data_IF_828073503191
#
_entry.id   IF_828073503191
#
_cell.length_a   1.000
_cell.length_b   1.000
_cell.length_c   1.000
_cell.angle_alpha   90.00
_cell.angle_beta   90.00
_cell.angle_gamma   90.00
#
_symmetry.space_group_name_H-M   'P 1'
#
loop_
_entity.id
_entity.type
_entity.pdbx_description
1 polymer ?
#
# COMPACT_ATOMS: atom_id res chain seq x y z
N UNK A 1 -4.91 9.74 -14.70
CA UNK A 1 -5.99 9.57 -13.03
C UNK A 1 -4.45 8.58 -12.00
N UNK A 2 -4.89 9.56 -10.72
CA UNK A 2 -3.41 8.86 -10.09
C UNK A 2 -4.00 7.14 -9.42
N UNK A 3 -3.19 6.90 -9.68
CA UNK A 3 -2.83 5.01 -9.50
C UNK A 3 -2.46 5.25 -7.80
N UNK A 4 -3.35 5.16 -7.02
CA UNK A 4 -3.17 4.59 -5.58
C UNK A 4 -3.24 3.61 -4.76
N UNK A 5 -1.96 3.24 -3.93
CA UNK A 5 -2.41 1.90 -3.11
C UNK A 5 -2.99 2.11 -2.04
N UNK A 6 -4.20 1.69 -2.13
CA UNK A 6 -4.77 1.78 -0.54
C UNK A 6 -5.20 0.26 -0.03
N UNK A 7 -4.26 0.59 1.58
CA UNK A 7 -4.47 -1.05 2.32
C UNK A 7 -5.39 -0.74 3.37
N UNK A 8 -6.37 -1.77 3.27
CA UNK A 8 -7.61 -1.58 4.54
C UNK A 8 -7.04 -2.79 5.65
N UNK A 9 -7.08 -2.19 6.98
CA UNK A 9 -6.87 -2.86 7.77
C UNK A 9 -7.60 -2.33 9.23
N UNK A 10 -7.79 -3.33 10.58
CA UNK A 10 -7.78 -2.80 11.68
C UNK A 10 -6.94 -3.14 12.68
N UNK A 11 -7.35 -2.84 13.68
CA UNK A 11 -6.21 -2.49 15.01
C UNK A 11 -6.78 -4.49 15.62
N UNK A 12 -5.02 -4.51 15.80
CA UNK A 12 -4.94 -5.84 16.74
C UNK A 12 -4.87 -7.44 15.42
N UNK A 13 -4.50 -6.39 13.99
CA UNK A 13 -4.53 -7.61 12.75
C UNK A 13 -2.52 -7.31 13.10
N UNK A 14 -2.42 -9.12 12.96
CA UNK A 14 -0.74 -9.32 13.02
C UNK A 14 -0.37 -9.09 11.73
N UNK A 15 -1.14 -9.72 10.69
CA UNK A 15 -0.75 -9.10 8.78
C UNK A 15 -0.85 -7.97 8.71
N UNK A 16 -1.46 -7.45 9.31
CA UNK A 16 -1.78 -5.93 8.26
C UNK A 16 -0.49 -5.14 8.84
N UNK A 17 0.05 -5.34 10.17
CA UNK A 17 1.09 -4.82 10.64
C UNK A 17 2.44 -5.48 9.77
N UNK A 18 2.19 -6.63 9.55
CA UNK A 18 3.69 -6.65 8.89
C UNK A 18 3.80 -6.37 6.98
N UNK A 19 2.77 -6.29 6.72
CA UNK A 19 2.64 -6.17 5.26
C UNK A 19 2.69 -4.61 5.44
N UNK A 20 1.73 -3.60 6.36
CA UNK A 20 2.39 -2.06 6.21
C UNK A 20 4.00 -1.85 6.34
N UNK A 21 4.07 -2.57 7.41
CA UNK A 21 5.50 -2.20 7.60
C UNK A 21 6.77 -2.73 6.67
N UNK A 22 6.43 -3.79 5.96
CA UNK A 22 6.88 -3.96 4.64
C UNK A 22 7.12 -3.08 3.76
N UNK A 23 5.77 -2.77 3.35
CA UNK A 23 5.52 -1.72 2.31
C UNK A 23 6.25 0.05 3.22
N UNK A 24 6.44 0.51 4.20
CA UNK A 24 6.65 1.47 4.50
C UNK A 24 8.64 1.58 4.61
N UNK A 25 9.17 -0.18 4.45
CA UNK A 25 10.36 -0.06 4.42
C UNK A 25 10.65 -0.14 3.22
N UNK A 26 10.06 -0.03 2.40
CA UNK A 26 9.81 0.45 0.58
C UNK A 26 9.99 1.25 -0.01
N UNK A 27 9.26 2.22 1.41
CA UNK A 27 8.75 3.81 1.02
C UNK A 27 7.62 4.01 0.04
N UNK A 28 6.99 2.66 -0.22
CA UNK A 28 6.21 2.76 -1.21
C UNK A 28 4.92 3.93 -0.40
N UNK A 29 4.20 4.79 -1.21
CA UNK A 29 3.39 5.80 -0.87
C UNK A 29 2.00 4.90 -0.86
N UNK A 30 1.45 4.38 0.23
CA UNK A 30 -0.01 3.80 0.54
C UNK A 30 -1.11 4.69 1.51
N UNK A 31 -1.98 4.63 1.01
CA UNK A 31 -2.90 5.46 1.85
C UNK A 31 -3.73 3.90 2.77
N UNK A 32 -4.01 3.92 3.80
CA UNK A 32 -4.06 2.97 4.83
C UNK A 32 -5.41 3.45 5.50
N UNK A 33 -6.78 2.61 5.84
CA UNK A 33 -7.77 3.12 6.19
C UNK A 33 -8.23 1.91 6.85
N UNK A 34 -8.49 2.24 8.01
CA UNK A 34 -8.92 1.41 8.97
C UNK A 34 -10.62 1.20 9.14
N UNK A 35 -11.18 -0.48 8.88
CA UNK A 35 -12.21 -0.72 8.27
C UNK A 35 -13.30 -0.27 9.64
N UNK A 36 -12.61 -0.16 10.99
CA UNK A 36 -13.50 -0.43 12.13
C UNK A 36 -14.31 1.21 12.30
N UNK A 37 -13.68 1.66 12.07
CA UNK A 37 -13.66 3.70 12.08
C UNK A 37 -14.84 4.13 10.83
N UNK A 38 -14.86 3.20 9.23
CA UNK A 38 -14.99 3.98 8.33
C UNK A 38 -16.13 2.57 7.81
N UNK A 39 -17.08 2.32 8.25
CA UNK A 39 -17.96 1.54 7.59
C UNK A 39 -18.17 1.28 6.05
N UNK A 40 -18.00 2.26 5.37
CA UNK A 40 -17.94 2.42 3.78
C UNK A 40 -16.60 1.30 3.36
N UNK A 41 -15.23 1.75 4.09
CA UNK A 41 -14.21 0.80 3.72
C UNK A 41 -14.52 -0.43 4.27
N UNK A 42 -15.26 -0.69 5.20
CA UNK A 42 -15.81 -2.01 5.00
C UNK A 42 -16.64 -2.68 4.71
N UNK A 43 -17.56 -1.57 3.86
CA UNK A 43 -18.44 -2.34 2.87
C UNK A 43 -17.54 -2.58 1.24
N UNK A 44 -16.33 -1.94 0.96
CA UNK A 44 -15.66 -2.42 0.19
C UNK A 44 -15.18 -3.56 0.53
N UNK A 45 -14.37 -3.62 1.43
CA UNK A 45 -13.65 -4.89 1.91
C UNK A 45 -14.56 -6.37 1.44
N UNK A 46 -15.73 -5.80 2.33
CA UNK A 46 -16.83 -7.35 2.19
C UNK A 46 -17.17 -7.65 0.51
N UNK A 47 -17.41 -6.21 -0.18
CA UNK A 47 -17.34 -6.20 -1.94
C UNK A 47 -16.22 -7.31 -2.07
N UNK A 48 -15.21 -6.97 -1.61
CA UNK A 48 -13.65 -7.89 -2.46
C UNK A 48 -13.63 -8.91 -1.91
N UNK A 49 -13.78 -9.38 -0.37
CA UNK A 49 -13.48 -10.46 -0.01
C UNK A 49 -14.82 -11.91 0.27
N UNK A 50 -15.57 -11.89 -0.57
CA UNK A 50 -16.86 -12.60 -0.84
C UNK A 50 -17.53 -12.35 0.63
N UNK A 51 -18.31 -11.13 0.78
CA UNK A 51 -18.47 -10.71 1.74
C UNK A 51 -18.10 -11.00 3.38
N UNK A 52 -16.83 -10.80 3.26
CA UNK A 52 -16.00 -11.02 4.59
C UNK A 52 -15.03 -9.69 5.00
N UNK A 53 -15.17 -9.56 6.39
CA UNK A 53 -14.13 -8.06 6.76
C UNK A 53 -12.67 -8.56 6.79
N UNK A 54 -12.30 -10.03 5.44
CA UNK A 54 -10.88 -10.01 5.70
C UNK A 54 -9.84 -9.04 5.40
N UNK A 55 -8.89 -8.42 6.13
CA UNK A 55 -7.82 -7.62 6.42
C UNK A 55 -6.33 -8.71 6.56
N UNK A 56 -5.59 -7.99 5.66
CA UNK A 56 -5.29 -7.10 4.94
C UNK A 56 -6.06 -7.21 3.48
N UNK A 57 -6.42 -6.32 2.86
CA UNK A 57 -7.44 -5.98 1.85
C UNK A 57 -6.10 -4.77 1.03
N UNK A 58 -6.17 -4.79 -0.05
CA UNK A 58 -5.16 -4.17 -0.74
C UNK A 58 -5.72 -3.72 -2.32
N UNK A 59 -5.73 -2.53 -2.08
CA UNK A 59 -6.10 -1.83 -3.84
C UNK A 59 -5.33 -1.19 -4.22
N UNK A 60 -4.74 -1.55 -5.73
CA UNK A 60 -3.68 -0.87 -6.67
C UNK A 60 -4.23 -0.75 -8.00
N UNK A 61 -4.75 1.03 -8.13
CA UNK A 61 -5.16 1.00 -9.40
C UNK A 61 -7.08 0.36 -9.69
N UNK A 62 -7.18 -0.65 -10.55
CA UNK A 62 -8.38 -1.47 -10.75
C UNK A 62 -8.33 -2.60 -9.99
N UNK A 63 -7.15 -3.23 -9.50
CA UNK A 63 -7.15 -4.28 -9.06
C UNK A 63 -6.97 -4.41 -7.24
N UNK A 64 -7.76 -5.91 -6.96
CA UNK A 64 -7.75 -5.77 -5.78
C UNK A 64 -7.34 -7.07 -4.91
N UNK A 65 -6.88 -7.31 -4.04
CA UNK A 65 -5.85 -8.50 -3.60
C UNK A 65 -6.19 -8.44 -2.00
N UNK A 66 -6.89 -9.83 -1.72
CA UNK A 66 -7.06 -10.33 -0.43
C UNK A 66 -5.97 -10.98 0.36
N UNK A 67 -5.40 -9.95 1.83
CA UNK A 67 -4.66 -10.69 2.18
C UNK A 67 -3.02 -10.96 1.38
N UNK A 68 -2.52 -9.80 0.70
CA UNK A 68 -1.68 -10.27 -0.06
C UNK A 68 -0.12 -9.95 0.80
N UNK A 69 1.02 -10.92 -0.24
CA UNK A 69 2.50 -10.64 0.29
C UNK A 69 3.05 -9.35 0.04
N UNK A 70 3.93 -8.52 1.04
CA UNK A 70 4.52 -7.23 0.01
C UNK A 70 4.86 -7.28 -1.71
N UNK A 71 5.17 -8.61 -1.46
CA UNK A 71 6.25 -8.88 -3.36
C UNK A 71 4.49 -8.91 -4.16
N UNK A 72 3.64 -9.33 -3.65
CA UNK A 72 2.22 -9.29 -4.98
C UNK A 72 2.05 -7.76 -4.87
N UNK A 73 1.99 -7.16 -3.67
CA UNK A 73 1.55 -5.68 -3.86
C UNK A 73 2.73 -4.91 -4.95
N UNK A 74 3.89 -4.96 -4.93
CA UNK A 74 5.06 -4.51 -5.62
C UNK A 74 4.95 -4.59 -6.72
N UNK A 75 4.47 -6.17 -7.19
CA UNK A 75 4.57 -6.60 -8.78
C UNK A 75 2.90 -6.11 -9.21
N UNK A 76 1.76 -6.11 -8.47
CA UNK A 76 0.69 -4.75 -9.10
C UNK A 76 0.98 -3.75 -9.39
N UNK A 77 1.74 -3.22 -8.14
CA UNK A 77 2.63 -1.63 -8.40
C UNK A 77 3.00 -1.41 -9.77
N UNK A 78 4.39 -2.28 -10.43
CA UNK A 78 4.50 -2.38 -11.20
C UNK A 78 3.99 -2.76 -12.77
N UNK A 79 2.75 -3.07 -12.34
CA UNK A 79 2.21 -3.24 -13.37
C UNK A 79 1.19 -2.53 -13.99
N UNK A 80 0.36 -1.79 -12.84
CA UNK A 80 -0.84 -1.49 -12.59
C UNK A 80 -0.73 0.59 -12.56
N UNK A 81 0.64 0.78 -11.24
CA UNK A 81 1.09 2.41 -11.01
C UNK A 81 2.70 2.48 -10.96
N UNK A 82 3.37 2.03 -12.01
CA UNK A 82 4.95 2.09 -12.03
C UNK A 82 5.21 3.51 -11.72
N UNK A 83 4.23 4.74 -11.89
CA UNK A 83 5.25 5.69 -11.36
C UNK A 83 4.95 6.35 -10.02
N UNK A 84 4.28 5.44 -9.36
CA UNK A 84 4.66 5.46 -7.71
C UNK A 84 5.93 4.85 -7.40
N UNK A 85 6.72 3.92 -8.32
CA UNK A 85 7.79 3.72 -7.94
C UNK A 85 9.00 4.49 -8.44
N UNK A 86 8.50 5.49 -9.53
CA UNK A 86 9.41 6.26 -10.02
C UNK A 86 9.83 7.46 -9.32
N UNK A 87 8.51 8.14 -8.40
CA UNK A 87 8.25 8.51 -7.22
C UNK A 87 9.22 8.44 -6.07
N UNK A 88 9.32 7.18 -5.82
CA UNK A 88 10.41 6.45 -4.89
C UNK A 88 11.91 6.59 -5.34
N UNK A 89 12.05 5.83 -6.60
CA UNK A 89 13.25 6.46 -6.84
C UNK A 89 13.85 7.68 -6.88
N UNK A 90 12.96 8.88 -7.59
CA UNK A 90 13.34 9.94 -7.35
C UNK A 90 13.41 10.59 -6.42
N UNK A 91 12.80 10.33 -5.07
CA UNK A 91 12.82 10.73 -3.71
C UNK A 91 14.41 10.33 -2.63
N UNK A 92 14.76 9.28 -3.34
CA UNK A 92 16.10 8.50 -2.98
C UNK A 92 17.41 9.22 -3.68
N UNK A 93 17.21 9.56 -4.80
CA UNK A 93 18.15 9.72 -5.54
C UNK A 93 18.56 11.38 -5.00
N UNK A 94 17.82 11.79 -4.84
CA UNK A 94 17.62 13.48 -4.01
C UNK A 94 18.20 13.75 -2.87
N UNK A 95 18.27 12.53 -1.72
CA UNK A 95 19.11 12.15 -0.42
C UNK A 95 20.32 12.04 -1.06
N UNK A 96 20.99 11.23 -2.04
CA UNK A 96 21.78 10.82 -1.92
C UNK A 96 22.74 12.21 -2.40
N UNK A 97 22.16 13.09 -2.94
CA UNK A 97 22.97 14.37 -3.88
C UNK A 97 23.45 15.42 -2.85
N UNK A 98 22.39 15.46 -1.84
CA UNK A 98 22.49 16.44 -0.45
C UNK A 98 23.88 16.13 0.64
N UNK A 99 24.19 14.92 0.69
CA UNK A 99 25.19 14.34 1.46
C UNK A 99 26.00 14.83 1.15
N UNK A 100 26.91 14.91 -0.12
CA UNK A 100 28.01 15.54 -0.50
C UNK A 100 28.82 16.68 -0.47
N UNK A 101 27.55 17.72 -0.24
CA UNK A 101 27.97 19.38 0.14
C UNK A 101 28.33 19.89 1.40
N UNK A 102 29.38 19.03 1.88
CA UNK A 102 30.09 19.92 3.27
C UNK A 102 31.86 19.97 2.93
N UNK A 103 31.59 21.27 2.50
CA UNK A 103 33.43 21.64 2.22
C UNK A 103 33.47 23.10 2.87
#
# INVERSE_FOLDING_TARGET
MASEVVVYWRPGCPFCWRLRRALRRRRLPTREVNIWTDPEAAAVVRSIADGNETVPTVVVGDIAMVNPTPGQVIDAVRSRAPELLDRVAASARRRTIFRGQSR
#
